data_IF_244367820453
#
_entry.id   IF_244367820453
#
_cell.length_a   1.000
_cell.length_b   1.000
_cell.length_c   1.000
_cell.angle_alpha   90.00
_cell.angle_beta   90.00
_cell.angle_gamma   90.00
#
_symmetry.space_group_name_H-M   'P 1'
#
loop_
_entity.id
_entity.type
_entity.pdbx_description
1 polymer ?
#
# COMPACT_ATOMS: atom_id res chain seq x y z
N UNK A 1 10.19 1.11 3.23
CA UNK A 1 9.71 1.34 4.93
C UNK A 1 9.77 2.51 5.42
N UNK A 2 8.49 2.79 6.37
CA UNK A 2 7.87 4.12 6.97
C UNK A 2 8.53 4.27 8.13
N UNK A 3 9.37 5.97 8.13
CA UNK A 3 10.09 6.03 9.60
C UNK A 3 9.28 7.21 9.92
N UNK A 4 9.11 7.61 11.37
CA UNK A 4 8.47 8.78 11.55
C UNK A 4 9.94 10.02 12.31
N UNK A 5 9.91 10.79 12.23
CA UNK A 5 10.71 12.10 12.43
C UNK A 5 10.11 12.91 13.19
N UNK A 6 10.93 12.67 14.28
CA UNK A 6 10.49 14.60 15.55
C UNK A 6 10.19 16.16 14.99
N UNK A 7 11.15 16.14 13.73
CA UNK A 7 10.98 17.21 13.45
C UNK A 7 10.08 17.54 12.30
N UNK A 8 8.48 17.95 12.79
CA UNK A 8 7.40 18.45 12.20
C UNK A 8 6.81 17.28 11.51
N UNK A 9 6.21 16.36 12.17
CA UNK A 9 5.45 15.31 11.57
C UNK A 9 5.73 14.63 10.24
N UNK A 10 6.41 14.10 9.97
CA UNK A 10 7.09 13.58 8.55
C UNK A 10 6.61 12.36 8.33
N UNK A 11 6.27 11.77 7.63
CA UNK A 11 6.20 10.17 7.13
C UNK A 11 6.96 9.94 5.96
N UNK A 12 8.39 9.14 6.31
CA UNK A 12 9.13 8.70 5.30
C UNK A 12 8.37 7.67 4.75
N UNK A 13 8.37 7.74 3.11
CA UNK A 13 7.53 6.72 2.23
C UNK A 13 9.18 6.34 1.06
N UNK A 14 9.64 5.31 1.44
CA UNK A 14 9.79 4.65 0.33
C UNK A 14 9.82 4.00 -0.98
N UNK A 15 9.76 2.69 -1.56
CA UNK A 15 8.97 2.53 -2.82
C UNK A 15 7.03 1.99 -2.77
N UNK A 16 6.36 3.15 -1.94
CA UNK A 16 5.53 2.41 -1.65
C UNK A 16 4.48 3.50 -2.24
N UNK A 17 5.00 4.74 -1.68
CA UNK A 17 3.94 6.06 -2.15
C UNK A 17 4.44 6.88 -2.89
N UNK A 18 4.45 7.44 -4.61
CA UNK A 18 4.63 8.50 -4.87
C UNK A 18 3.67 9.58 -4.75
N UNK A 19 4.34 10.59 -4.30
CA UNK A 19 4.19 11.90 -4.93
C UNK A 19 4.89 13.11 -5.86
N UNK A 20 4.06 13.18 -7.02
CA UNK A 20 4.55 13.85 -8.09
C UNK A 20 3.92 15.22 -8.01
N UNK A 21 4.62 16.09 -7.38
CA UNK A 21 4.59 18.02 -7.75
C UNK A 21 4.29 18.62 -8.94
N UNK A 22 5.58 18.30 -9.89
CA UNK A 22 5.04 18.62 -11.31
C UNK A 22 5.90 17.37 -12.49
N UNK A 23 4.56 16.80 -13.04
CA UNK A 23 5.18 15.89 -13.24
C UNK A 23 6.05 16.09 -14.84
N UNK A 24 7.01 15.42 -15.46
CA UNK A 24 7.36 15.58 -16.79
C UNK A 24 6.16 15.23 -17.96
N UNK A 25 6.26 15.23 -18.58
CA UNK A 25 5.48 15.66 -20.01
C UNK A 25 5.26 13.85 -20.41
N UNK A 26 6.29 12.96 -20.13
CA UNK A 26 6.08 11.54 -20.21
C UNK A 26 4.83 11.11 -19.23
N UNK A 27 5.11 11.33 -18.17
CA UNK A 27 4.63 11.22 -16.59
C UNK A 27 3.25 11.78 -16.80
N UNK A 28 2.90 12.91 -17.19
CA UNK A 28 1.50 13.62 -17.30
C UNK A 28 0.59 12.30 -18.79
N UNK A 29 1.50 12.21 -19.45
CA UNK A 29 0.99 11.15 -20.37
C UNK A 29 0.75 9.51 -20.23
N UNK A 30 1.38 9.48 -19.15
CA UNK A 30 0.86 7.58 -17.88
C UNK A 30 -0.04 8.53 -16.93
N UNK A 31 -0.76 9.46 -17.23
CA UNK A 31 -1.56 9.84 -16.27
C UNK A 31 -1.59 10.17 -15.05
N UNK A 32 -0.50 10.50 -14.37
CA UNK A 32 -0.33 11.69 -13.75
C UNK A 32 -0.35 13.15 -13.54
N UNK A 33 -0.85 14.02 -12.68
CA UNK A 33 -1.47 14.81 -12.26
C UNK A 33 -0.83 15.96 -11.33
N UNK A 34 -0.34 17.13 -11.55
CA UNK A 34 0.54 17.88 -10.67
C UNK A 34 -0.34 17.96 -9.45
N UNK A 35 0.20 17.58 -8.34
CA UNK A 35 0.30 17.35 -7.04
C UNK A 35 -0.97 16.41 -6.36
N UNK A 36 -0.24 15.56 -7.37
CA UNK A 36 -1.32 14.14 -6.97
C UNK A 36 -0.44 12.65 -6.05
N UNK A 37 -0.37 11.59 -5.13
CA UNK A 37 -0.47 10.71 -4.84
C UNK A 37 -0.43 9.68 -5.87
N UNK A 38 -0.02 8.57 -5.64
CA UNK A 38 -0.09 7.20 -6.57
C UNK A 38 0.39 6.26 -5.55
N UNK A 39 0.33 4.96 -5.54
CA UNK A 39 0.92 3.98 -5.31
C UNK A 39 1.86 3.76 -5.93
N UNK A 40 3.63 3.74 -6.17
CA UNK A 40 4.58 3.14 -6.78
C UNK A 40 4.08 2.03 -7.81
N UNK A 41 4.61 1.70 -8.62
CA UNK A 41 4.48 1.01 -9.34
C UNK A 41 4.57 -0.53 -9.46
N UNK A 42 5.28 -0.46 -8.35
CA UNK A 42 6.02 -1.94 -7.72
C UNK A 42 4.98 -2.23 -7.29
N UNK A 43 4.06 -1.84 -6.56
CA UNK A 43 2.63 -2.99 -6.04
C UNK A 43 1.81 -3.71 -6.91
N UNK A 44 2.26 -3.63 -7.93
CA UNK A 44 1.61 -4.44 -9.54
C UNK A 44 2.93 -5.59 -9.73
N UNK A 45 3.42 -5.71 -9.38
CA UNK A 45 5.02 -6.54 -9.61
C UNK A 45 5.34 -7.30 -8.31
N UNK A 46 6.84 -6.63 -7.98
CA UNK A 46 7.71 -7.15 -6.58
C UNK A 46 7.47 -6.46 -5.64
N UNK A 47 6.28 -5.42 -5.35
CA UNK A 47 6.42 -4.76 -4.26
C UNK A 47 5.08 -5.09 -3.12
N UNK A 48 4.41 -6.69 -3.23
CA UNK A 48 3.51 -6.90 -2.43
C UNK A 48 4.50 -8.85 -2.63
N UNK A 49 3.99 -9.71 -1.67
CA UNK A 49 3.91 -11.54 -1.64
C UNK A 49 3.00 -11.79 -2.58
N UNK A 50 3.38 -12.60 -3.94
CA UNK A 50 3.09 -12.95 -4.27
C UNK A 50 1.16 -13.85 -4.06
N UNK A 51 0.86 -13.65 -2.78
CA UNK A 51 -0.25 -14.34 -2.24
C UNK A 51 -1.57 -13.46 -2.47
N UNK A 52 -3.29 -13.91 -2.84
CA UNK A 52 -4.02 -13.44 -2.70
C UNK A 52 -4.68 -12.56 -1.83
N UNK A 53 -3.96 -12.70 -0.27
CA UNK A 53 -4.20 -12.22 0.88
C UNK A 53 -3.19 -10.85 1.10
N UNK A 54 -2.29 -10.77 0.22
CA UNK A 54 -1.00 -9.53 0.40
C UNK A 54 -2.00 -8.55 0.07
N UNK A 55 -2.14 -7.74 -0.92
CA UNK A 55 -3.03 -6.96 -1.16
C UNK A 55 -3.73 -6.41 -0.11
N UNK A 56 -4.71 -7.27 0.41
CA UNK A 56 -5.92 -6.69 1.55
C UNK A 56 -4.81 -6.28 2.51
N UNK A 57 -3.87 -7.43 2.99
CA UNK A 57 -3.48 -6.88 4.15
C UNK A 57 -2.50 -5.58 4.40
N UNK A 58 -1.96 -5.43 2.90
CA UNK A 58 -1.11 -3.98 2.59
C UNK A 58 -2.05 -3.13 3.09
N UNK A 59 -3.27 -2.88 2.66
CA UNK A 59 -4.62 -1.72 2.56
C UNK A 59 -4.71 -1.66 4.34
N UNK A 60 -5.40 -3.32 4.81
CA UNK A 60 -5.95 -2.77 6.03
C UNK A 60 -4.72 -2.63 6.86
N UNK A 61 -3.31 -2.67 6.72
CA UNK A 61 -1.99 -1.88 7.44
C UNK A 61 -2.03 -0.75 7.11
N UNK A 62 -2.14 -0.22 6.26
CA UNK A 62 -2.16 1.20 5.68
C UNK A 62 -3.01 2.36 6.22
N UNK A 63 -4.60 1.63 6.79
CA UNK A 63 -5.73 2.19 7.31
C UNK A 63 -5.07 2.03 8.86
N UNK A 64 -4.82 1.20 9.28
CA UNK A 64 -4.10 1.29 10.56
C UNK A 64 -3.13 2.20 10.87
N UNK A 65 -2.29 2.33 10.34
CA UNK A 65 -1.14 3.30 10.11
C UNK A 65 -2.08 4.59 10.51
N UNK A 66 -2.72 5.13 9.76
CA UNK A 66 -3.23 6.34 9.22
C UNK A 66 -4.16 6.44 10.82
N UNK A 67 -4.72 5.46 11.36
CA UNK A 67 -5.45 5.90 12.20
C UNK A 67 -4.41 6.15 13.73
N UNK A 68 -3.43 5.55 13.58
CA UNK A 68 -2.33 5.43 14.49
C UNK A 68 -1.22 6.87 14.89
N UNK A 69 -1.66 7.00 13.43
CA UNK A 69 -0.14 8.34 12.83
C UNK A 69 -0.56 9.36 12.42
N UNK A 70 -0.85 10.72 13.13
CA UNK A 70 -1.24 11.80 12.37
C UNK A 70 0.64 12.37 11.90
N UNK A 71 -0.01 12.76 10.57
CA UNK A 71 1.21 13.35 9.70
C UNK A 71 0.87 14.59 8.81
N UNK A 72 1.27 15.26 8.64
CA UNK A 72 1.27 16.55 8.00
C UNK A 72 1.95 16.64 6.86
N UNK A 73 3.32 16.12 6.62
CA UNK A 73 4.23 15.86 5.63
C UNK A 73 4.50 14.23 4.86
N UNK A 74 4.88 14.04 3.80
CA UNK A 74 5.22 12.52 3.33
C UNK A 74 6.85 13.08 2.22
N UNK A 75 7.60 12.30 2.67
CA UNK A 75 9.02 12.29 1.92
C UNK A 75 9.08 10.83 1.41
N UNK A 76 8.84 10.96 -0.01
CA UNK A 76 8.80 9.78 -0.90
C UNK A 76 10.26 10.06 -1.49
N UNK A 77 10.91 8.89 -1.31
CA UNK A 77 12.25 8.58 -1.87
C UNK A 77 13.00 8.87 -3.01
N UNK A 78 11.91 7.74 -3.86
CA UNK A 78 12.52 8.14 -5.43
C UNK A 78 11.78 9.64 -5.93
N UNK A 79 10.79 10.45 -5.24
CA UNK A 79 9.98 11.19 -5.84
C UNK A 79 10.63 12.85 -5.36
N UNK A 80 9.67 13.43 -4.77
CA UNK A 80 9.58 14.63 -4.06
C UNK A 80 9.05 14.59 -2.52
N UNK A 81 8.58 15.27 -1.85
CA UNK A 81 8.34 15.88 -1.34
C UNK A 81 6.79 16.37 -0.74
N UNK A 82 5.42 15.87 -0.23
CA UNK A 82 4.61 16.53 -0.20
C UNK A 82 4.86 17.03 1.13
N UNK A 83 4.24 18.51 1.25
CA UNK A 83 4.24 19.28 2.71
C UNK A 83 2.45 19.68 2.67
N UNK A 84 2.41 19.16 3.86
CA UNK A 84 0.73 19.59 4.29
C UNK A 84 -0.26 19.19 3.87
N UNK A 85 -1.00 18.37 4.36
CA UNK A 85 -1.92 17.99 3.78
C UNK A 85 -1.97 16.39 3.63
N UNK A 86 -0.94 15.98 4.04
CA UNK A 86 -0.14 14.25 3.82
C UNK A 86 -0.91 13.26 3.87
N UNK A 87 -1.27 13.30 5.27
CA UNK A 87 -2.34 12.10 5.65
C UNK A 87 -4.12 11.71 5.04
N UNK A 88 -4.46 13.31 4.78
CA UNK A 88 -5.74 13.13 3.59
C UNK A 88 -5.53 12.85 2.52
N UNK A 89 -4.54 12.69 1.81
CA UNK A 89 -4.15 12.50 0.58
C UNK A 89 -3.97 11.11 0.63
N UNK A 90 -2.92 10.18 1.34
CA UNK A 90 -2.68 9.45 1.43
C UNK A 90 -4.29 8.37 1.97
N UNK A 91 -5.32 9.00 2.92
CA UNK A 91 -6.86 8.01 3.18
C UNK A 91 -7.08 8.36 2.03
N UNK A 92 -7.36 9.60 1.40
CA UNK A 92 -7.69 9.04 -0.65
C UNK A 92 -7.46 8.98 -1.31
N UNK A 93 -5.55 8.27 -1.00
CA UNK A 93 -5.74 7.14 -2.24
C UNK A 93 -6.04 5.45 -2.14
N UNK A 94 -6.37 5.68 -0.60
CA UNK A 94 -7.20 4.48 0.17
C UNK A 94 -8.32 4.37 0.16
N UNK A 95 -8.90 5.03 -0.65
CA UNK A 95 -10.52 4.92 -0.78
C UNK A 95 -10.99 4.91 -1.82
N UNK A 96 -10.26 4.79 -2.94
CA UNK A 96 -10.27 4.81 -4.52
C UNK A 96 -9.87 3.23 -5.23
N UNK A 97 -9.49 2.46 -4.62
CA UNK A 97 -8.30 1.50 -5.13
C UNK A 97 -8.79 0.13 -4.72
N UNK A 98 -10.22 -0.17 -4.26
CA UNK A 98 -10.68 -1.45 -3.85
C UNK A 98 -10.53 -2.64 -5.56
N UNK A 99 -10.95 -1.90 -6.28
CA UNK A 99 -10.48 -2.30 -7.76
C UNK A 99 -8.99 -2.96 -7.92
N UNK A 100 -7.84 -1.76 -7.27
CA UNK A 100 -6.63 -2.25 -7.63
C UNK A 100 -6.37 -3.93 -6.83
N UNK A 101 -6.95 -3.74 -5.08
CA UNK A 101 -6.37 -4.57 -4.20
C UNK A 101 -7.15 -5.68 -4.98
N UNK A 102 -8.53 -5.77 -5.21
CA UNK A 102 -9.57 -6.71 -5.94
C UNK A 102 -8.78 -7.77 -7.10
N UNK A 103 -8.16 -6.79 -8.61
CA UNK A 103 -6.97 -7.13 -9.44
C UNK A 103 -6.13 -7.69 -9.05
N UNK A 104 -5.19 -7.24 -8.00
CA UNK A 104 -4.27 -8.03 -7.47
C UNK A 104 -3.84 -9.05 -6.96
N UNK A 105 -5.58 -9.10 -6.40
CA UNK A 105 -6.11 -10.62 -5.33
C UNK A 105 -6.14 -11.75 -6.29
N UNK A 106 -7.31 -11.46 -7.37
CA UNK A 106 -7.49 -12.32 -8.18
C UNK A 106 -6.11 -12.92 -9.27
N UNK A 107 -5.52 -11.63 -9.63
CA UNK A 107 -4.01 -12.09 -10.36
C UNK A 107 -3.47 -12.94 -9.56
N UNK A 108 -2.72 -13.02 -8.50
CA UNK A 108 -2.00 -13.27 -7.51
C UNK A 108 -2.71 -15.31 -7.06
N UNK A 109 -3.96 -15.23 -7.24
CA UNK A 109 -4.68 -16.54 -7.04
C UNK A 109 -4.13 -17.37 -7.79
N UNK A 110 -4.42 -16.70 -9.41
CA UNK A 110 -4.59 -17.36 -10.50
C UNK A 110 -2.98 -17.53 -10.95
N UNK A 111 -1.91 -17.37 -10.29
CA UNK A 111 -0.48 -17.37 -10.82
C UNK A 111 -0.06 -18.29 -9.60
N UNK A 112 -0.62 -19.02 -8.73
CA UNK A 112 -0.23 -19.62 -7.54
C UNK A 112 -1.16 -20.44 -6.92
N UNK A 113 -2.18 -21.23 -7.77
CA UNK A 113 -2.94 -22.10 -7.18
C UNK A 113 -3.17 -22.81 -6.02
N UNK A 114 -1.30 -23.57 -6.51
CA UNK A 114 -0.96 -24.93 -5.47
C UNK A 114 -0.66 -24.06 -3.94
N UNK A 115 -0.47 -23.11 -3.78
CA UNK A 115 -0.19 -22.13 -2.70
C UNK A 115 -1.05 -21.88 -1.75
N UNK A 116 -2.09 -21.76 -2.21
CA UNK A 116 -3.48 -21.10 -1.59
C UNK A 116 -4.41 -22.20 -0.85
N UNK A 117 -4.00 -23.46 -1.54
CA UNK A 117 -4.84 -24.75 -0.95
C UNK A 117 -3.60 -24.70 0.72
N UNK A 118 -2.41 -24.74 0.38
CA UNK A 118 -1.44 -24.81 1.39
C UNK A 118 -1.42 -23.88 3.10
N UNK A 119 -2.47 -23.05 2.59
CA UNK A 119 -2.49 -21.54 3.46
C UNK A 119 -3.65 -21.92 4.41
N UNK A 120 -4.45 -22.15 3.25
CA UNK A 120 -6.17 -22.60 3.60
C UNK A 120 -6.33 -24.06 4.63
N UNK A 121 -4.84 -24.76 4.23
CA UNK A 121 -5.04 -26.15 5.50
C UNK A 121 -4.44 -25.83 6.52
N UNK A 122 -3.70 -25.47 6.82
CA UNK A 122 -2.69 -24.14 7.90
C UNK A 122 -3.56 -23.39 8.73
N UNK A 123 -4.50 -22.42 8.34
CA UNK A 123 -5.17 -21.56 8.79
C UNK A 123 -6.64 -22.54 9.66
N UNK A 124 -6.65 -23.41 9.42
CA UNK A 124 -7.98 -24.64 9.46
C UNK A 124 -7.11 -25.51 10.91
N UNK A 125 -5.89 -25.69 10.84
CA UNK A 125 -5.34 -26.34 11.99
C UNK A 125 -4.98 -25.54 12.48
N UNK A 126 -4.77 -24.44 13.16
CA UNK A 126 -4.86 -23.16 13.99
C UNK A 126 -6.22 -22.74 14.94
N UNK A 127 -7.17 -22.91 13.95
CA UNK A 127 -8.63 -22.58 15.11
C UNK A 127 -9.12 -24.24 15.50
N UNK A 128 -8.45 -25.02 15.27
CA UNK A 128 -8.69 -26.18 15.64
C UNK A 128 -8.36 -26.83 17.21
N UNK A 129 -7.40 -25.80 17.53
CA UNK A 129 -6.20 -25.67 18.60
C UNK A 129 -6.31 -24.87 19.91
N UNK A 130 -7.09 -23.95 18.97
CA UNK A 130 -7.57 -22.95 20.54
C UNK A 130 -8.76 -22.92 21.04
N UNK A 131 -9.38 -24.27 20.40
CA UNK A 131 -11.31 -24.67 20.87
C UNK A 131 -10.92 -26.10 22.12
N UNK A 132 -9.58 -26.33 22.54
CA UNK A 132 -9.28 -27.55 22.90
C UNK A 132 -8.86 -27.15 24.46
N UNK A 133 -8.25 -25.83 24.63
CA UNK A 133 -7.88 -25.30 26.33
C UNK A 133 -8.50 -24.60 26.84
#
# INVERSE_FOLDING_TARGET
>A
CLCLSSSICTLHADDTIIYTDKPNFLLKLFGYKDGTMAFHPSIKNVGLHPTSDAPYLFRDWMRNMLNDWPFENICCVHMGVKKGGAHRDVFTLLVKPEFLFAKLSKRNRKRNPERELVTSNHHTMNILEDECG
#
